data_IF_562446321127
#
_entry.id   IF_562446321127
#
_cell.length_a   1.000
_cell.length_b   1.000
_cell.length_c   1.000
_cell.angle_alpha   90.00
_cell.angle_beta   90.00
_cell.angle_gamma   90.00
#
_symmetry.space_group_name_H-M   'P 1'
#
loop_
_entity.id
_entity.type
_entity.pdbx_description
1 polymer ?
#
# COMPACT_ATOMS: atom_id res chain seq x y z
N UNK A 1 25.12 -10.23 -5.42
CA UNK A 1 23.55 -9.96 -5.48
C UNK A 1 22.78 -8.83 -6.22
N UNK A 2 23.38 -7.73 -6.30
CA UNK A 2 22.91 -6.68 -6.97
C UNK A 2 22.20 -6.81 -8.44
N UNK A 3 23.39 -8.21 -9.27
CA UNK A 3 22.87 -8.57 -10.80
C UNK A 3 21.87 -9.14 -11.07
N UNK A 4 21.75 -9.75 -9.81
CA UNK A 4 20.27 -10.85 -9.88
C UNK A 4 18.92 -10.36 -9.63
N UNK A 5 18.85 -8.72 -9.05
CA UNK A 5 17.78 -8.44 -8.92
C UNK A 5 17.53 -7.31 -10.26
N UNK A 6 18.23 -7.08 -10.55
CA UNK A 6 18.22 -6.29 -11.89
C UNK A 6 17.56 -7.01 -13.26
N UNK A 7 18.04 -8.29 -13.25
CA UNK A 7 17.66 -9.76 -14.00
C UNK A 7 15.91 -9.53 -13.40
N UNK A 8 15.71 -10.26 -12.25
CA UNK A 8 14.66 -10.43 -11.59
C UNK A 8 13.66 -9.34 -11.71
N UNK A 9 14.17 -7.80 -11.82
CA UNK A 9 13.16 -6.88 -12.25
C UNK A 9 12.82 -6.59 -13.50
N UNK A 10 13.56 -7.09 -14.92
CA UNK A 10 13.35 -6.35 -16.31
C UNK A 10 12.56 -8.18 -16.32
N UNK A 11 12.83 -9.23 -15.97
CA UNK A 11 11.94 -10.57 -16.36
C UNK A 11 10.37 -9.79 -15.56
N UNK A 12 10.18 -9.28 -14.78
CA UNK A 12 9.46 -8.75 -13.94
C UNK A 12 8.40 -8.23 -14.81
N UNK A 13 9.05 -6.89 -15.06
CA UNK A 13 8.59 -6.03 -16.27
C UNK A 13 7.74 -6.15 -17.30
N UNK A 14 8.49 -7.26 -18.35
CA UNK A 14 8.65 -8.24 -19.23
C UNK A 14 7.30 -8.43 -19.67
N UNK A 15 6.70 -9.53 -17.99
CA UNK A 15 5.66 -9.97 -17.99
C UNK A 15 4.53 -9.16 -17.72
N UNK A 16 4.88 -7.68 -16.73
CA UNK A 16 3.38 -7.13 -16.74
C UNK A 16 3.40 -6.03 -17.62
N UNK A 17 4.49 -6.21 -19.02
CA UNK A 17 4.44 -5.46 -20.38
C UNK A 17 3.43 -5.81 -21.14
N UNK A 18 3.24 -7.47 -20.75
CA UNK A 18 2.78 -8.78 -21.68
C UNK A 18 1.31 -8.17 -22.24
N UNK A 19 0.31 -7.49 -22.92
CA UNK A 19 -0.81 -6.84 -22.99
C UNK A 19 -1.64 -8.01 -23.28
N UNK A 20 -1.70 -9.39 -23.57
CA UNK A 20 -2.16 -10.44 -22.68
C UNK A 20 -3.02 -10.70 -21.50
N UNK A 21 -1.77 -10.21 -20.34
CA UNK A 21 -2.11 -10.23 -19.40
C UNK A 21 -2.81 -9.18 -18.87
N UNK A 22 -2.81 -7.91 -19.52
CA UNK A 22 -2.86 -6.46 -18.63
C UNK A 22 -4.60 -6.30 -19.08
N UNK A 23 -5.07 -6.87 -17.65
CA UNK A 23 -6.66 -6.52 -17.68
C UNK A 23 -6.86 -5.38 -17.29
N UNK A 24 -7.86 -4.36 -18.01
CA UNK A 24 -8.54 -3.59 -18.17
C UNK A 24 -9.39 -3.77 -17.18
N UNK A 25 -9.63 -4.76 -17.28
CA UNK A 25 -10.83 -5.38 -15.93
C UNK A 25 -11.08 -5.27 -14.57
N UNK A 26 -9.52 -4.75 -14.27
CA UNK A 26 -9.56 -4.78 -12.76
C UNK A 26 -9.58 -3.54 -12.29
N UNK A 27 -9.69 -2.15 -12.76
CA UNK A 27 -10.16 -0.69 -12.42
C UNK A 27 -11.73 -0.39 -12.82
N UNK A 28 -12.40 -1.76 -13.98
CA UNK A 28 -13.45 -1.98 -13.77
C UNK A 28 -14.46 -2.18 -13.04
N UNK A 29 -14.14 -3.17 -12.41
CA UNK A 29 -13.99 -3.95 -11.26
C UNK A 29 -14.46 -3.34 -10.37
N UNK A 30 -13.06 -3.03 -9.64
CA UNK A 30 -13.15 -2.34 -8.63
C UNK A 30 -13.47 -0.58 -8.13
N UNK A 31 -14.33 0.04 -9.53
CA UNK A 31 -14.93 1.26 -9.95
C UNK A 31 -16.46 0.79 -9.85
N UNK A 32 -16.90 -0.77 -10.53
CA UNK A 32 -18.53 -1.09 -10.72
C UNK A 32 -18.66 -0.35 -11.95
N UNK A 33 -17.99 -0.37 -12.80
CA UNK A 33 -18.00 0.43 -14.16
C UNK A 33 -18.42 -1.22 -15.08
N UNK A 34 -19.65 -0.99 -15.26
CA UNK A 34 -19.88 -2.48 -16.41
C UNK A 34 -19.28 -2.21 -17.94
N UNK A 35 -18.50 -1.58 -18.21
CA UNK A 35 -17.95 -1.73 -19.35
C UNK A 35 -16.28 -1.50 -19.05
N UNK A 36 -15.31 -2.81 -19.48
CA UNK A 36 -14.10 -2.24 -19.76
C UNK A 36 -12.98 -1.79 -20.37
N UNK A 37 -13.63 -1.66 -21.29
CA UNK A 37 -13.42 -0.13 -21.97
C UNK A 37 -13.33 1.49 -21.87
N UNK A 38 -13.64 1.42 -21.07
CA UNK A 38 -13.64 2.78 -19.74
C UNK A 38 -12.56 2.61 -18.68
N UNK A 39 -11.81 1.76 -19.02
CA UNK A 39 -10.34 1.99 -17.98
C UNK A 39 -9.02 1.75 -19.15
N UNK A 40 -8.42 2.51 -18.69
CA UNK A 40 -6.85 2.70 -19.91
C UNK A 40 -5.98 2.23 -18.73
N UNK A 41 -5.10 1.49 -19.46
CA UNK A 41 -3.78 0.73 -18.40
C UNK A 41 -2.85 1.90 -19.26
N UNK A 42 -1.64 2.42 -19.32
CA UNK A 42 -0.81 3.37 -20.06
C UNK A 42 0.18 1.96 -20.19
N UNK A 43 1.25 2.41 -21.29
CA UNK A 43 2.22 1.36 -21.36
C UNK A 43 3.31 2.43 -20.19
N UNK A 44 4.63 1.44 -20.38
CA UNK A 44 5.31 1.93 -19.41
C UNK A 44 6.34 3.03 -19.46
N UNK A 45 6.24 3.30 -20.78
CA UNK A 45 6.58 4.71 -21.26
C UNK A 45 6.14 5.48 -22.23
N UNK A 46 5.37 6.48 -21.84
CA UNK A 46 4.49 7.42 -22.73
C UNK A 46 5.08 8.04 -24.16
N UNK A 47 4.49 8.55 -24.78
CA UNK A 47 4.77 9.12 -26.31
C UNK A 47 5.97 10.12 -26.09
N UNK A 48 6.35 10.74 -25.29
CA UNK A 48 7.17 11.80 -25.52
C UNK A 48 8.65 10.60 -24.48
N UNK A 49 8.55 9.50 -23.64
CA UNK A 49 9.74 8.49 -23.50
C UNK A 49 9.54 8.94 -22.06
N UNK A 50 8.98 9.60 -20.97
CA UNK A 50 8.47 9.51 -19.82
C UNK A 50 7.95 8.04 -19.38
N UNK A 51 8.57 8.01 -18.26
CA UNK A 51 8.58 7.22 -17.38
C UNK A 51 7.00 6.96 -16.80
N UNK A 52 5.96 6.34 -17.11
CA UNK A 52 4.87 6.72 -16.60
C UNK A 52 4.33 6.07 -15.06
N UNK A 53 5.09 4.14 -15.22
CA UNK A 53 4.70 3.57 -14.02
C UNK A 53 6.01 3.96 -13.75
N UNK A 54 5.70 4.10 -11.84
CA UNK A 54 6.40 4.64 -10.59
C UNK A 54 6.64 3.83 -10.10
N UNK A 55 8.42 3.33 -9.35
CA UNK A 55 8.76 2.04 -9.09
C UNK A 55 8.91 2.56 -7.06
N UNK A 56 8.59 1.63 -6.39
CA UNK A 56 9.30 1.76 -4.50
C UNK A 56 10.23 0.78 -4.75
N UNK A 57 10.60 0.57 -3.23
CA UNK A 57 11.53 -0.32 -3.46
C UNK A 57 10.82 -1.84 -3.15
N UNK A 58 9.23 -1.89 -3.00
CA UNK A 58 8.67 -3.24 -2.78
C UNK A 58 7.31 -3.25 -3.65
N UNK A 59 6.59 -1.88 -4.27
CA UNK A 59 5.91 -2.12 -5.26
C UNK A 59 6.49 -1.15 -6.36
N UNK A 60 5.72 -2.14 -7.49
CA UNK A 60 5.27 -0.92 -8.88
C UNK A 60 3.95 -0.21 -8.71
N UNK A 61 3.80 1.05 -8.92
CA UNK A 61 2.74 1.85 -9.32
C UNK A 61 1.88 1.86 -10.26
N UNK A 62 1.48 1.11 -11.03
CA UNK A 62 0.74 1.38 -12.78
C UNK A 62 -0.40 2.28 -12.20
N UNK A 63 -0.74 3.57 -13.02
CA UNK A 63 -1.38 4.25 -13.01
C UNK A 63 -2.95 3.93 -14.00
N UNK A 64 -3.70 3.64 -13.78
CA UNK A 64 -4.93 3.07 -14.47
C UNK A 64 -6.09 4.12 -14.29
N UNK A 65 -6.02 4.97 -15.54
CA UNK A 65 -7.01 6.16 -15.73
C UNK A 65 -8.54 5.46 -16.76
N UNK A 66 -9.49 6.27 -15.88
CA UNK A 66 -10.93 6.34 -16.18
C UNK A 66 -11.50 7.42 -17.28
N UNK A 67 -11.86 7.18 -18.16
CA UNK A 67 -12.54 7.67 -18.95
C UNK A 67 -13.92 8.21 -18.65
N UNK A 68 -13.94 9.48 -18.48
CA UNK A 68 -14.90 10.03 -17.75
C UNK A 68 -16.34 10.60 -18.66
N UNK A 69 -15.90 10.71 -20.10
CA UNK A 69 -16.86 11.39 -20.83
C UNK A 69 -18.38 9.98 -21.26
N UNK A 70 -17.93 9.04 -20.92
CA UNK A 70 -19.26 8.39 -20.69
C UNK A 70 -19.63 7.77 -19.83
N UNK A 71 -18.95 8.54 -18.91
CA UNK A 71 -19.55 8.12 -17.26
C UNK A 71 -20.69 9.00 -16.99
N UNK A 72 -20.67 10.24 -17.33
CA UNK A 72 -21.53 11.42 -17.42
C UNK A 72 -23.61 10.67 -17.69
N UNK A 73 -23.35 9.91 -18.66
CA UNK A 73 -24.32 9.15 -19.01
C UNK A 73 -25.15 8.03 -18.01
N UNK A 74 -24.41 7.93 -17.07
CA UNK A 74 -24.67 6.54 -16.08
C UNK A 74 -25.24 7.49 -14.73
N UNK A 75 -26.66 8.25 -14.39
CA UNK A 75 -26.62 7.96 -13.33
C UNK A 75 -26.10 7.61 -11.81
N UNK A 76 -24.83 7.58 -11.75
CA UNK A 76 -24.37 7.24 -10.27
C UNK A 76 -23.64 8.64 -9.27
N UNK A 77 -24.51 9.07 -8.52
CA UNK A 77 -24.10 10.16 -8.09
C UNK A 77 -22.46 10.22 -6.96
N UNK A 78 -21.26 9.33 -7.20
CA UNK A 78 -20.24 9.52 -6.84
C UNK A 78 -19.35 9.93 -7.85
N UNK A 79 -18.43 10.82 -7.94
CA UNK A 79 -17.34 11.41 -8.99
C UNK A 79 -16.73 10.22 -8.62
N UNK A 80 -16.16 9.34 -10.30
CA UNK A 80 -14.93 8.25 -9.51
C UNK A 80 -13.97 9.09 -10.49
N UNK A 81 -12.65 9.02 -8.96
CA UNK A 81 -11.33 9.75 -9.99
C UNK A 81 -10.98 9.46 -11.16
N UNK A 82 -10.83 10.15 -11.70
CA UNK A 82 -10.08 10.07 -13.07
C UNK A 82 -9.04 8.96 -13.32
N UNK A 83 -8.22 9.04 -12.19
CA UNK A 83 -6.97 7.88 -12.34
C UNK A 83 -6.38 7.30 -10.83
N UNK A 84 -6.63 6.37 -11.08
CA UNK A 84 -6.29 5.36 -9.66
C UNK A 84 -5.01 4.76 -9.73
N UNK A 85 -4.02 4.09 -8.32
CA UNK A 85 -2.71 3.68 -8.65
C UNK A 85 -2.73 2.07 -8.17
N UNK A 86 -2.71 1.38 -9.05
CA UNK A 86 -2.85 -0.33 -8.82
C UNK A 86 -0.74 -0.18 -8.23
N UNK A 87 -1.08 -1.48 -7.26
CA UNK A 87 -0.08 -1.31 -6.83
C UNK A 87 0.51 -3.24 -6.53
N UNK A 88 1.24 -3.55 -7.22
CA UNK A 88 1.11 -4.58 -7.38
C UNK A 88 3.36 -4.46 -6.46
N UNK A 89 2.87 -5.67 -5.44
CA UNK A 89 4.04 -6.08 -5.25
C UNK A 89 5.32 -6.67 -5.41
N UNK A 90 6.26 -6.52 -5.38
CA UNK A 90 7.71 -6.67 -6.31
C UNK A 90 8.34 -8.60 -5.68
N UNK A 91 7.97 -9.72 -6.21
CA UNK A 91 7.84 -10.37 -5.66
C UNK A 91 8.97 -11.03 -4.93
N UNK A 92 10.17 -10.20 -5.88
CA UNK A 92 11.90 -10.83 -5.56
C UNK A 92 12.60 -9.40 -4.82
N UNK A 93 11.78 -8.58 -4.21
CA UNK A 93 11.99 -7.76 -3.61
C UNK A 93 11.35 -8.40 -2.05
N UNK A 94 10.46 -8.89 -1.90
CA UNK A 94 9.70 -9.33 -0.61
C UNK A 94 9.97 -11.20 -0.26
N UNK A 95 10.92 -11.27 -0.88
CA UNK A 95 11.05 -12.58 -0.54
C UNK A 95 10.13 -13.48 -0.82
N UNK A 96 9.51 -13.56 -1.57
CA UNK A 96 8.48 -14.50 -1.81
C UNK A 96 8.65 -15.76 -2.42
N UNK A 97 9.84 -15.98 -3.07
CA UNK A 97 10.44 -16.91 -3.75
C UNK A 97 10.89 -18.32 -2.37
N UNK A 98 11.83 -17.41 -1.27
CA UNK A 98 12.43 -18.08 -0.61
C UNK A 98 10.91 -18.36 0.53
N UNK A 99 10.06 -17.59 0.29
CA UNK A 99 8.73 -17.63 1.75
C UNK A 99 7.73 -17.39 0.58
N UNK A 100 6.97 -18.39 0.61
CA UNK A 100 5.37 -18.40 -0.31
C UNK A 100 4.71 -17.49 0.47
N UNK A 101 3.89 -16.71 -0.10
CA UNK A 101 2.85 -15.95 1.04
C UNK A 101 3.03 -14.47 1.30
N UNK A 102 4.60 -14.00 1.32
CA UNK A 102 4.45 -12.41 1.84
C UNK A 102 3.84 -11.59 0.83
N UNK A 103 4.06 -12.00 -0.39
CA UNK A 103 3.04 -11.21 -1.08
C UNK A 103 1.69 -10.42 -0.23
N UNK A 104 0.76 -12.26 -0.27
CA UNK A 104 -0.12 -11.83 0.37
C UNK A 104 -0.06 -11.24 1.34
N UNK A 105 0.34 -12.20 2.59
CA UNK A 105 0.58 -10.93 3.50
C UNK A 105 0.66 -9.76 3.82
N UNK A 106 1.58 -9.16 2.69
CA UNK A 106 1.61 -7.58 2.56
C UNK A 106 0.02 -7.18 2.31
N UNK A 107 -0.17 -7.67 1.08
CA UNK A 107 -1.29 -7.22 0.00
C UNK A 107 -2.91 -7.24 1.46
N UNK A 108 -2.76 -8.39 2.45
CA UNK A 108 -3.55 -8.54 3.20
C UNK A 108 -3.23 -6.88 4.63
N UNK A 109 -2.21 -6.77 4.82
CA UNK A 109 -1.80 -5.63 6.01
C UNK A 109 -1.90 -4.33 5.59
N UNK A 110 -1.84 -3.47 4.52
CA UNK A 110 -1.50 -2.53 4.01
C UNK A 110 -2.85 -2.15 3.75
N UNK A 111 -4.08 -2.61 3.51
CA UNK A 111 -5.57 -2.64 3.61
C UNK A 111 -6.06 -2.24 4.70
N UNK A 112 -6.34 -3.58 6.03
CA UNK A 112 -6.20 -3.50 6.86
C UNK A 112 -5.76 -1.86 7.74
N UNK A 113 -4.33 -1.94 7.81
CA UNK A 113 -3.66 -0.75 8.54
C UNK A 113 -4.70 0.66 8.18
N UNK A 114 -5.09 0.66 6.48
CA UNK A 114 -5.80 1.69 6.24
C UNK A 114 -7.62 2.03 7.07
N UNK A 115 -7.73 0.24 6.64
CA UNK A 115 -9.47 0.71 7.61
C UNK A 115 -9.26 0.87 8.98
N UNK A 116 -8.00 0.73 9.64
CA UNK A 116 -7.43 0.87 10.93
C UNK A 116 -7.70 2.37 10.84
N UNK A 117 -6.61 3.01 10.86
CA UNK A 117 -6.18 4.11 10.42
C UNK A 117 -7.54 5.08 10.80
N UNK A 118 -8.46 5.11 9.66
CA UNK A 118 -9.50 5.70 8.98
C UNK A 118 -10.46 5.30 10.27
N UNK A 119 -11.14 4.38 11.17
CA UNK A 119 -11.92 4.23 11.61
C UNK A 119 -11.28 5.15 13.49
N UNK A 120 -10.18 4.82 13.41
CA UNK A 120 -9.20 5.40 14.71
C UNK A 120 -8.61 6.54 14.92
N UNK A 121 -8.19 7.38 13.99
CA UNK A 121 -7.26 8.48 13.71
C UNK A 121 -7.95 9.36 12.27
N UNK A 122 -9.58 9.50 12.40
CA UNK A 122 -9.80 10.28 11.54
C UNK A 122 -9.16 11.64 10.59
N UNK A 123 -8.39 12.38 11.75
CA UNK A 123 -7.35 13.45 11.31
C UNK A 123 -6.36 13.25 10.40
N UNK A 124 -6.26 11.90 10.29
CA UNK A 124 -4.82 11.22 9.20
C UNK A 124 -5.37 11.17 7.95
N UNK A 125 -5.14 12.05 7.12
CA UNK A 125 -5.23 12.07 5.79
C UNK A 125 -4.75 10.44 5.29
N UNK A 126 -5.50 9.42 5.24
CA UNK A 126 -5.13 8.36 3.96
C UNK A 126 -5.30 8.23 2.83
N UNK A 127 -4.74 7.64 1.86
CA UNK A 127 -5.16 7.29 0.45
C UNK A 127 -6.84 6.46 0.53
N UNK A 128 -7.65 6.86 -0.31
CA UNK A 128 -9.02 6.08 -0.44
C UNK A 128 -8.64 4.85 -0.92
N UNK A 129 -8.55 3.43 -0.18
CA UNK A 129 -8.42 2.13 -0.96
C UNK A 129 -9.94 2.03 -1.77
N UNK A 130 -10.00 1.60 -2.86
CA UNK A 130 -11.04 1.19 -3.70
C UNK A 130 -11.11 -0.60 -3.40
N UNK A 131 -10.00 -1.27 -3.42
CA UNK A 131 -10.11 -2.57 -3.46
C UNK A 131 -8.45 -3.28 -3.08
N UNK A 132 -8.57 -4.55 -3.45
CA UNK A 132 -7.48 -5.14 -2.99
C UNK A 132 -7.39 -6.67 -4.05
N UNK A 133 -6.85 -7.57 -4.55
CA UNK A 133 -7.32 -8.89 -4.75
C UNK A 133 -6.11 -9.57 -4.04
N UNK A 134 -6.25 -11.43 -4.06
CA UNK A 134 -5.20 -11.98 -3.22
C UNK A 134 -5.16 -13.29 -4.40
N UNK A 135 -4.05 -13.49 -4.42
CA UNK A 135 -3.61 -14.36 -5.48
C UNK A 135 -4.82 -15.90 -5.03
N UNK A 136 -5.27 -16.55 -6.14
CA UNK A 136 -6.47 -17.52 -6.47
C UNK A 136 -7.73 -16.73 -6.23
N UNK A 137 -7.99 -15.28 -6.52
CA UNK A 137 -9.15 -14.93 -7.51
C UNK A 137 -9.91 -14.55 -6.34
N UNK A 138 -9.62 -14.25 -4.79
CA UNK A 138 -10.27 -13.62 -4.02
C UNK A 138 -9.76 -12.17 -3.57
N UNK A 139 -10.94 -10.91 -4.62
CA UNK A 139 -11.20 -10.10 -4.39
C UNK A 139 -11.73 -9.36 -3.76
N UNK A 140 -11.31 -7.97 -2.61
CA UNK A 140 -12.02 -7.51 -1.69
C UNK A 140 -12.50 -5.92 -2.95
N UNK A 141 -13.59 -5.57 -2.38
CA UNK A 141 -14.32 -4.56 -3.53
C UNK A 141 -14.98 -3.55 -2.06
N UNK A 142 -14.70 -2.19 -2.30
CA UNK A 142 -15.22 -1.09 -1.59
C UNK A 142 -17.09 -1.39 -1.91
N UNK A 143 -18.01 -1.07 -1.10
CA UNK A 143 -19.16 -1.30 -1.12
C UNK A 143 -19.95 -0.57 -2.37
N UNK A 144 -19.48 0.65 -2.10
CA UNK A 144 -20.07 1.91 -3.40
C UNK A 144 -19.71 1.11 -5.09
N UNK A 145 -18.82 0.13 -5.13
CA UNK A 145 -18.61 -0.46 -6.69
C UNK A 145 -19.39 -1.85 -6.57
N UNK A 146 -20.18 -2.03 -5.70
CA UNK A 146 -20.93 -3.08 -6.01
C UNK A 146 -22.56 -2.75 -6.07
N UNK A 147 -23.01 -3.86 -6.63
CA UNK A 147 -24.80 -3.87 -7.08
C UNK A 147 -25.29 -3.62 -5.93
N UNK A 148 -26.64 -3.19 -5.97
CA UNK A 148 -27.62 -3.24 -4.99
C UNK A 148 -28.31 -3.73 -4.31
N UNK A 149 -28.48 -5.34 -5.03
CA UNK A 149 -28.35 -6.25 -3.74
C UNK A 149 -27.36 -7.17 -2.82
N UNK A 150 -25.70 -6.56 -3.60
CA UNK A 150 -24.76 -7.27 -2.84
C UNK A 150 -24.73 -6.20 -1.54
N UNK A 151 -25.39 -4.68 -1.76
CA UNK A 151 -24.82 -3.87 -0.67
C UNK A 151 -26.42 -3.97 0.32
N UNK A 152 -27.16 -4.43 -0.26
CA UNK A 152 -28.85 -4.77 0.43
C UNK A 152 -28.05 -6.02 1.81
N UNK A 153 -27.78 -7.38 0.63
CA UNK A 153 -27.07 -8.24 1.92
C UNK A 153 -26.09 -7.65 2.57
N UNK A 154 -25.00 -7.42 2.52
CA UNK A 154 -24.28 -6.23 3.08
C UNK A 154 -24.64 -5.95 4.67
N UNK A 155 -25.78 -4.92 4.12
CA UNK A 155 -26.57 -4.05 5.24
C UNK A 155 -27.28 -5.13 6.01
N UNK A 156 -27.90 -6.59 5.66
CA UNK A 156 -28.68 -7.04 6.40
C UNK A 156 -27.98 -7.61 7.27
N UNK A 157 -26.34 -8.54 6.99
CA UNK A 157 -25.76 -9.25 7.76
C UNK A 157 -25.10 -8.23 8.40
N UNK A 158 -24.95 -7.11 8.01
CA UNK A 158 -23.97 -6.04 9.46
C UNK A 158 -24.98 -6.15 10.30
N UNK A 159 -26.45 -5.71 10.42
CA UNK A 159 -27.52 -5.78 11.13
C UNK A 159 -27.63 -6.88 11.99
N UNK A 160 -27.68 -7.92 11.43
CA UNK A 160 -27.95 -9.36 11.86
C UNK A 160 -26.35 -9.71 12.96
N UNK A 161 -25.17 -9.34 12.54
CA UNK A 161 -24.27 -9.27 13.10
C UNK A 161 -23.92 -8.83 14.13
N UNK A 162 -24.73 -6.90 14.06
CA UNK A 162 -24.21 -6.19 15.16
C UNK A 162 -25.12 -6.78 16.20
N UNK A 163 -26.48 -7.28 15.93
CA UNK A 163 -27.33 -7.86 17.15
C UNK A 163 -26.94 -9.22 17.81
N UNK A 164 -25.92 -9.69 17.33
CA UNK A 164 -25.45 -10.87 17.82
C UNK A 164 -24.12 -10.71 18.54
N UNK A 165 -23.73 -9.67 17.86
CA UNK A 165 -22.11 -9.40 18.91
C UNK A 165 -21.97 -8.58 20.06
N UNK A 166 -21.66 -9.45 20.85
CA UNK A 166 -20.94 -8.77 21.98
C UNK A 166 -19.45 -8.15 22.81
N UNK A 167 -19.17 -8.06 21.47
CA UNK A 167 -17.30 -8.22 21.61
C UNK A 167 -16.33 -6.78 20.15
N UNK A 168 -15.75 -6.28 20.60
CA UNK A 168 -14.97 -4.98 19.72
C UNK A 168 -14.30 -5.88 18.94
N UNK A 169 -14.28 -6.67 17.86
CA UNK A 169 -13.70 -6.61 16.06
C UNK A 169 -14.28 -6.00 15.53
N UNK A 170 -12.54 -4.94 14.99
CA UNK A 170 -13.27 -4.18 13.67
C UNK A 170 -13.11 -5.43 12.28
N UNK A 171 -14.24 -5.04 12.13
CA UNK A 171 -14.91 -5.48 10.81
C UNK A 171 -14.73 -4.49 9.45
N UNK A 172 -13.77 -4.87 8.33
CA UNK A 172 -13.79 -4.43 7.06
C UNK A 172 -14.85 -3.99 6.36
N UNK A 173 -14.92 -2.84 5.75
CA UNK A 173 -16.32 -2.41 4.80
C UNK A 173 -15.81 -3.20 3.47
N UNK A 174 -15.18 -3.77 2.92
CA UNK A 174 -14.71 -4.46 2.10
C UNK A 174 -15.24 -6.01 1.80
N UNK A 175 -15.80 -6.20 0.73
CA UNK A 175 -16.49 -7.24 0.50
C UNK A 175 -15.83 -8.18 -0.48
N UNK A 176 -15.48 -9.68 0.24
CA UNK A 176 -15.07 -10.64 -0.91
C UNK A 176 -16.15 -11.40 -1.89
N UNK A 177 -15.13 -11.42 -2.79
CA UNK A 177 -15.70 -12.41 -3.87
C UNK A 177 -14.66 -13.03 -4.78
N UNK A 178 -15.16 -14.19 -4.73
CA UNK A 178 -14.74 -15.29 -5.49
C UNK A 178 -15.09 -15.15 -6.76
N UNK A 179 -13.90 -14.63 -7.73
CA UNK A 179 -13.69 -14.70 -9.03
C UNK A 179 -12.76 -15.29 -9.64
N UNK A 180 -12.96 -15.37 -10.93
CA UNK A 180 -11.76 -15.83 -11.97
C UNK A 180 -10.12 -14.58 -11.24
N UNK A 181 -9.03 -15.03 -11.29
CA UNK A 181 -8.09 -14.24 -11.42
C UNK A 181 -8.07 -13.60 -12.01
N UNK A 182 -7.87 -12.23 -12.20
CA UNK A 182 -7.60 -10.85 -12.76
C UNK A 182 -5.94 -11.31 -12.57
N UNK A 183 -5.48 -10.91 -11.98
CA UNK A 183 -3.81 -11.40 -12.53
C UNK A 183 -3.67 -12.42 -11.31
N UNK A 184 -2.86 -13.30 -11.95
CA UNK A 184 -1.80 -14.48 -11.47
C UNK A 184 -1.32 -13.25 -10.16
N UNK A 185 -1.03 -12.19 -9.84
CA UNK A 185 -0.38 -11.33 -8.35
C UNK A 185 -1.32 -10.51 -7.81
N UNK A 186 -0.89 -11.04 -6.59
CA UNK A 186 -1.65 -9.69 -5.60
C UNK A 186 -1.42 -8.61 -5.48
N UNK A 187 -2.61 -7.85 -5.91
CA UNK A 187 -2.24 -6.44 -5.98
C UNK A 187 -3.45 -5.25 -4.87
N UNK A 188 -3.19 -4.13 -5.02
CA UNK A 188 -3.95 -2.88 -4.21
C UNK A 188 -4.32 -1.81 -4.85
N UNK A 189 -5.36 -1.39 -5.42
CA UNK A 189 -6.10 -0.44 -6.23
C UNK A 189 -6.61 1.08 -5.19
N UNK A 190 -5.54 2.04 -5.04
CA UNK A 190 -5.85 3.25 -4.20
C UNK A 190 -6.45 4.51 -5.23
N UNK A 191 -6.78 5.71 -4.94
CA UNK A 191 -7.15 6.19 -5.65
C UNK A 191 -5.51 7.01 -5.70
N UNK A 192 -5.16 7.29 -6.80
CA UNK A 192 -4.31 7.92 -7.62
C UNK A 192 -4.16 9.83 -6.97
N UNK A 193 -3.78 9.98 -6.20
CA UNK A 193 -3.30 11.62 -5.19
C UNK A 193 -2.32 12.40 -6.53
N UNK A 194 -3.38 13.41 -7.25
CA UNK A 194 -2.79 13.94 -8.15
C UNK A 194 -4.13 15.57 -8.25
N UNK A 195 -3.22 16.28 -6.99
CA UNK A 195 -3.78 17.27 -6.72
C UNK A 195 -2.28 18.36 -7.06
N UNK A 196 -2.74 19.29 -8.06
CA UNK A 196 -2.11 20.38 -8.67
C UNK A 196 -1.22 20.94 -7.97
N UNK A 197 -1.82 21.25 -6.33
CA UNK A 197 -0.86 21.87 -5.26
C UNK A 197 -0.16 20.92 -4.53
N UNK A 198 -0.27 19.78 -4.62
CA UNK A 198 0.68 18.47 -3.76
C UNK A 198 1.69 18.05 -4.37
N UNK A 199 3.09 18.12 -3.48
CA UNK A 199 4.28 17.30 -3.99
C UNK A 199 4.71 16.65 -2.93
N UNK A 200 5.41 15.91 -3.46
CA UNK A 200 6.18 14.90 -2.22
C UNK A 200 7.12 15.54 -1.94
N UNK A 201 6.95 15.17 -0.32
CA UNK A 201 7.89 16.57 0.71
C UNK A 201 9.28 15.82 0.50
N UNK A 202 10.05 14.45 0.25
CA UNK A 202 11.04 14.31 -0.08
C UNK A 202 11.56 15.03 -1.21
N UNK A 203 10.80 15.77 -2.62
CA UNK A 203 11.06 16.65 -3.74
C UNK A 203 11.38 17.85 -2.97
N UNK A 204 10.51 18.05 -2.20
CA UNK A 204 10.55 19.72 -2.00
C UNK A 204 11.55 20.14 -0.62
N UNK A 205 11.87 19.19 0.06
CA UNK A 205 12.56 19.01 1.72
C UNK A 205 13.92 19.01 1.27
N UNK A 206 14.40 18.41 0.33
CA UNK A 206 15.80 18.64 -0.38
C UNK A 206 16.11 19.67 -0.82
N UNK A 207 15.13 20.75 -1.18
CA UNK A 207 15.90 22.05 -1.39
C UNK A 207 16.04 22.93 0.11
N UNK A 208 16.66 23.97 -0.49
CA UNK A 208 17.06 24.72 0.94
C UNK A 208 15.88 25.45 1.22
N UNK A 209 15.36 25.24 2.67
CA UNK A 209 14.35 26.05 3.06
C UNK A 209 14.91 27.00 4.43
N UNK A 210 13.64 27.59 4.82
CA UNK A 210 14.05 28.54 6.30
C UNK A 210 13.00 27.64 7.23
N UNK A 211 13.15 28.31 8.34
CA UNK A 211 12.88 27.40 9.76
C UNK A 211 11.56 27.35 9.94
N UNK A 212 10.83 28.69 9.03
CA UNK A 212 9.76 28.59 8.97
C UNK A 212 8.89 27.77 7.83
N UNK A 213 9.40 27.34 6.94
CA UNK A 213 9.17 26.56 5.96
C UNK A 213 9.03 25.14 6.39
N UNK A 214 9.84 25.22 7.40
CA UNK A 214 10.01 23.31 7.99
C UNK A 214 8.80 23.45 9.02
N UNK A 215 8.47 24.53 9.79
CA UNK A 215 7.49 24.22 10.86
C UNK A 215 6.35 23.60 10.85
N UNK A 216 5.46 23.84 9.91
CA UNK A 216 4.23 23.56 9.28
C UNK A 216 4.10 21.66 8.88
N UNK A 217 5.25 21.00 8.06
CA UNK A 217 5.39 19.66 7.92
C UNK A 217 5.89 19.53 9.64
N UNK A 218 7.00 19.84 10.11
CA UNK A 218 7.26 19.41 11.80
C UNK A 218 6.44 18.95 12.56
N UNK A 219 5.13 20.12 12.35
CA UNK A 219 4.28 19.89 13.23
C UNK A 219 3.35 19.00 12.47
N UNK A 220 3.13 18.75 11.65
CA UNK A 220 2.26 17.80 10.71
C UNK A 220 2.24 16.46 11.01
N UNK A 221 3.69 15.95 11.31
CA UNK A 221 3.94 15.11 11.36
C UNK A 221 4.31 14.45 13.01
N UNK A 222 4.39 15.31 13.85
CA UNK A 222 4.23 15.36 14.79
C UNK A 222 2.74 15.09 15.23
N UNK A 223 1.86 15.81 15.18
CA UNK A 223 0.39 15.35 15.15
C UNK A 223 -0.19 13.91 14.58
N UNK A 224 0.26 13.54 13.45
CA UNK A 224 0.56 12.19 12.61
C UNK A 224 0.81 11.24 13.81
N UNK A 225 2.47 11.44 14.34
CA UNK A 225 2.62 10.28 15.15
C UNK A 225 1.79 10.74 16.90
N UNK A 226 1.13 11.36 17.38
CA UNK A 226 0.43 11.63 18.66
C UNK A 226 -0.82 10.77 18.43
N UNK A 227 -1.45 11.39 17.41
CA UNK A 227 -2.38 10.73 16.94
C UNK A 227 -2.82 9.13 16.87
N UNK A 228 -1.71 8.72 15.89
CA UNK A 228 -1.40 6.77 16.09
C UNK A 228 -1.17 6.47 17.43
N UNK A 229 0.45 7.38 18.30
CA UNK A 229 0.58 6.70 19.80
C UNK A 229 -0.69 6.90 20.68
N UNK A 230 -1.64 7.83 20.75
CA UNK A 230 -2.74 8.23 21.52
C UNK A 230 -3.58 6.81 21.87
N UNK A 231 -3.38 5.50 20.83
CA UNK A 231 -4.26 4.46 21.16
C UNK A 231 -3.43 3.75 21.08
N UNK A 232 -3.51 3.20 22.39
CA UNK A 232 -2.51 1.49 22.77
C UNK A 232 -2.67 0.65 21.98
N UNK A 233 -1.74 -0.16 21.46
CA UNK A 233 -2.11 -1.33 20.69
C UNK A 233 -1.91 -2.44 21.67
N UNK A 234 -2.70 -3.23 21.66
CA UNK A 234 -2.75 -4.66 22.44
C UNK A 234 -1.63 -5.49 22.20
N UNK A 235 -0.65 -5.25 22.01
CA UNK A 235 0.41 -5.96 21.39
C UNK A 235 1.38 -5.62 19.67
N UNK A 236 2.81 -5.73 20.39
CA UNK A 236 3.34 -5.54 18.98
C UNK A 236 3.01 -6.43 17.61
N UNK A 237 2.46 -5.85 16.28
CA UNK A 237 2.28 -6.59 15.17
C UNK A 237 2.11 -5.63 14.21
N UNK A 238 1.70 -6.14 13.14
CA UNK A 238 0.64 -5.66 11.62
C UNK A 238 -0.54 -6.23 11.58
N UNK A 239 -1.41 -4.82 11.41
CA UNK A 239 -2.61 -5.46 11.09
C UNK A 239 -2.96 -6.48 9.94
N UNK A 240 -4.14 -7.12 9.92
CA UNK A 240 -4.41 -8.43 8.66
C UNK A 240 -6.01 -8.50 8.76
N UNK A 241 -6.37 -8.49 7.58
CA UNK A 241 -7.48 -8.66 7.02
C UNK A 241 -7.95 -10.27 6.77
N UNK A 242 -8.32 -10.79 7.49
CA UNK A 242 -8.93 -12.02 6.69
C UNK A 242 -10.19 -12.58 5.78
N UNK A 243 -10.40 -13.65 5.31
CA UNK A 243 -11.32 -14.07 4.59
C UNK A 243 -12.65 -13.58 4.70
N UNK A 244 -13.11 -13.40 5.80
CA UNK A 244 -14.46 -13.24 6.41
C UNK A 244 -14.22 -11.78 6.73
N UNK A 245 -13.64 -10.86 6.45
CA UNK A 245 -13.03 -9.20 6.52
C UNK A 245 -13.23 -8.88 8.48
N UNK A 246 -12.44 -10.07 8.87
CA UNK A 246 -12.09 -9.38 10.31
C UNK A 246 -10.71 -8.61 9.98
N UNK A 247 -10.38 -7.34 10.93
CA UNK A 247 -9.19 -7.02 11.11
C UNK A 247 -8.87 -7.64 12.68
N UNK A 248 -7.66 -7.90 12.63
CA UNK A 248 -6.54 -8.25 13.51
C UNK A 248 -5.24 -7.63 13.70
N UNK A 249 -5.29 -7.55 14.23
CA UNK A 249 -3.22 -7.24 15.19
C UNK A 249 -2.33 -8.32 15.34
N UNK A 250 -2.58 -9.56 14.28
CA UNK A 250 -1.79 -10.65 15.18
C UNK A 250 -0.71 -11.02 14.05
N UNK A 251 -0.82 -10.50 12.79
CA UNK A 251 0.01 -10.79 11.99
C UNK A 251 2.02 -10.57 12.46
N UNK A 252 3.13 -10.88 11.66
CA UNK A 252 4.29 -10.28 12.39
C UNK A 252 4.65 -8.56 11.43
N UNK A 253 5.19 -8.09 12.03
CA UNK A 253 5.74 -6.72 11.57
C UNK A 253 6.50 -6.58 10.47
N UNK A 254 5.72 -6.34 9.26
CA UNK A 254 6.64 -6.29 8.06
C UNK A 254 7.29 -5.66 7.79
N UNK A 255 8.67 -5.69 7.48
CA UNK A 255 9.48 -4.99 7.00
C UNK A 255 10.92 -4.30 7.76
N UNK A 256 10.89 -5.17 9.29
CA UNK A 256 12.19 -5.76 9.86
C UNK A 256 13.10 -5.49 9.53
N UNK A 257 13.51 -6.43 8.70
CA UNK A 257 14.71 -6.53 7.81
C UNK A 257 15.11 -5.33 7.01
N UNK A 258 14.21 -4.75 6.52
CA UNK A 258 14.73 -2.93 5.72
C UNK A 258 14.71 -2.35 6.24
N UNK A 259 14.05 -2.35 7.09
CA UNK A 259 14.42 -0.85 8.40
C UNK A 259 15.89 -1.47 8.64
N UNK A 260 16.23 -2.51 9.37
CA UNK A 260 17.64 -2.57 9.82
C UNK A 260 18.95 -2.12 8.37
N UNK A 261 18.25 -2.65 7.17
CA UNK A 261 19.42 -2.53 6.24
C UNK A 261 19.42 -0.98 5.60
N UNK A 262 18.31 -0.86 6.23
CA UNK A 262 18.08 1.16 5.70
C UNK A 262 18.87 1.60 6.96
N UNK A 263 19.15 1.22 8.37
CA UNK A 263 19.92 1.53 9.19
C UNK A 263 20.96 1.18 9.27
N UNK A 264 21.77 0.23 8.66
CA UNK A 264 22.79 -0.42 8.44
C UNK A 264 23.90 0.79 8.09
N UNK A 265 23.41 1.45 7.10
CA UNK A 265 24.27 2.49 6.33
C UNK A 265 24.57 3.57 7.51
N UNK A 266 23.64 3.62 8.46
CA UNK A 266 23.73 5.01 9.57
C UNK A 266 24.14 4.07 10.65
N UNK A 267 24.32 3.21 10.98
CA UNK A 267 25.47 2.39 12.05
C UNK A 267 26.54 2.62 11.10
N UNK A 268 27.00 2.58 10.28
CA UNK A 268 27.89 2.39 9.40
C UNK A 268 29.09 3.52 9.77
N UNK A 269 27.80 4.55 9.29
CA UNK A 269 28.63 5.86 9.40
C UNK A 269 28.72 6.93 10.32
N UNK A 270 28.10 5.87 12.02
CA UNK A 270 28.31 6.67 13.03
C UNK A 270 29.77 6.97 13.02
N UNK A 271 30.23 8.44 13.84
CA UNK A 271 31.48 8.16 14.17
C UNK A 271 32.48 7.21 15.06
N UNK A 272 31.80 6.61 15.51
CA UNK A 272 31.94 5.34 16.64
C UNK A 272 31.90 3.86 16.17
N UNK A 273 31.14 3.62 15.30
CA UNK A 273 30.48 2.31 14.63
C UNK A 273 32.48 1.54 14.90
N UNK A 274 31.59 0.23 15.45
CA UNK A 274 32.18 -0.58 15.36
C UNK A 274 32.70 -1.47 14.08
N UNK A 275 34.00 -1.15 13.32
CA UNK A 275 33.77 -2.08 11.90
C UNK A 275 33.97 -3.37 11.95
N UNK A 276 35.12 -3.91 13.07
CA UNK A 276 35.72 -5.06 13.46
C UNK A 276 36.30 -5.84 14.43
N UNK A 277 36.59 -6.80 15.17
CA UNK A 277 36.42 -7.02 16.50
C UNK A 277 37.66 -6.12 17.28
N UNK A 278 38.87 -6.14 16.49
CA UNK A 278 40.28 -5.63 16.55
C UNK A 278 39.24 -4.10 17.03
N UNK A 279 38.85 -3.32 16.19
CA UNK A 279 38.25 -1.85 16.08
C UNK A 279 37.32 -1.48 17.37
N UNK A 280 36.45 -2.79 17.52
CA UNK A 280 36.15 -2.90 18.78
C UNK A 280 36.89 -3.18 20.21
N UNK A 281 38.04 -3.95 20.19
CA UNK A 281 38.69 -4.51 21.40
C UNK A 281 39.72 -2.52 21.07
N UNK A 282 40.08 -2.14 20.43
CA UNK A 282 40.60 -0.64 20.22
C UNK A 282 40.14 0.77 20.82
N UNK A 283 38.67 0.89 20.41
CA UNK A 283 38.23 1.46 21.10
C UNK A 283 37.68 1.00 22.95
N UNK A 284 37.47 0.17 22.75
CA UNK A 284 37.20 -0.24 24.12
C UNK A 284 38.63 -0.18 25.12
N UNK A 285 39.73 -0.37 24.43
CA UNK A 285 40.86 -0.16 25.50
C UNK A 285 40.91 1.59 25.71
N UNK A 286 41.00 2.80 24.92
CA UNK A 286 40.87 4.34 24.42
C UNK A 286 39.77 4.52 25.22
N UNK A 287 38.95 4.05 25.37
CA UNK A 287 37.64 4.66 26.23
C UNK A 287 38.11 4.03 27.98
N UNK A 288 38.99 3.14 28.04
CA UNK A 288 39.62 2.87 29.81
C UNK A 288 41.03 3.39 29.69
N UNK A 289 41.66 3.72 28.73
CA UNK A 289 42.96 4.41 28.77
C UNK A 289 42.33 6.13 29.74
N UNK A 290 41.16 6.55 29.07
CA UNK A 290 40.67 7.90 29.14
C UNK A 290 40.14 8.14 30.69
N UNK A 291 40.33 7.06 31.18
CA UNK A 291 40.03 7.25 32.99
C UNK A 291 41.30 7.24 33.86
#
# INVERSE_FOLDING_TARGET
MELQYAQKQADFYNDLEDPSRRDQTIGSIHCGLGNPNLVQVPKVFGEKGELLWRHGSFNVRIPVCINRTTTRLNNSGSSLPSKLGLRIPLPYRIGEEAFPGNSEEKVRSEPATYTWVNKHCPDISVPRLRGFELTGGLSFCEPRSLSFWQRAKLRIWRFIHDLYRSGESITSDYVPQQRAALLDRNYILVDWIKDTNAQILSTVFLKPHTDLQSENPYRSISKIMISLASIPQPRIGSWTINDSRQISLTNRPIFYLDLLAGHDNRLIYQKNAIYSEDDARTQAKDVLLMR
#
